data_IF_532778237938
#
_entry.id   IF_532778237938
#
_cell.length_a   1.000
_cell.length_b   1.000
_cell.length_c   1.000
_cell.angle_alpha   90.00
_cell.angle_beta   90.00
_cell.angle_gamma   90.00
#
_symmetry.space_group_name_H-M   'P 1'
#
loop_
_entity.id
_entity.type
_entity.pdbx_description
1 polymer ?
#
# COMPACT_ATOMS: atom_id res chain seq x y z
N UNK A 1 21.13 27.03 -38.56
CA UNK A 1 20.05 25.98 -38.31
C UNK A 1 19.93 25.67 -37.41
N UNK A 2 18.93 25.83 -36.14
CA UNK A 2 18.82 24.93 -34.80
C UNK A 2 17.67 23.71 -35.01
N UNK A 3 17.86 22.09 -35.39
CA UNK A 3 17.23 20.87 -35.76
C UNK A 3 16.84 20.93 -34.10
N UNK A 4 15.35 21.07 -34.18
CA UNK A 4 15.14 20.33 -33.05
C UNK A 4 14.02 19.19 -33.13
N UNK A 5 15.13 18.19 -32.89
CA UNK A 5 14.78 16.68 -32.52
C UNK A 5 13.67 16.39 -31.55
N UNK A 6 12.43 16.69 -31.83
CA UNK A 6 11.68 15.85 -31.15
C UNK A 6 11.42 14.52 -30.76
N UNK A 7 11.85 14.43 -29.38
CA UNK A 7 12.34 12.60 -29.06
C UNK A 7 10.60 12.16 -28.63
N UNK A 8 9.82 11.46 -29.44
CA UNK A 8 8.49 10.72 -29.15
C UNK A 8 9.22 9.65 -28.38
N UNK A 9 8.92 10.02 -27.00
CA UNK A 9 8.29 9.03 -25.78
C UNK A 9 7.24 7.83 -26.41
N UNK A 10 7.76 6.85 -27.13
CA UNK A 10 6.62 5.92 -27.26
C UNK A 10 6.41 4.98 -25.61
N UNK A 11 5.93 5.34 -25.38
CA UNK A 11 5.13 4.59 -23.69
C UNK A 11 5.01 3.20 -24.32
N UNK A 12 6.20 2.49 -23.93
CA UNK A 12 5.78 1.35 -24.12
C UNK A 12 4.58 0.49 -22.95
N UNK A 13 3.56 0.09 -23.66
CA UNK A 13 2.32 -0.39 -22.93
C UNK A 13 2.92 -1.38 -22.32
N UNK A 14 3.35 -1.49 -21.05
CA UNK A 14 3.03 -2.55 -19.53
C UNK A 14 2.40 -3.34 -20.11
N UNK A 15 2.77 -4.53 -20.99
CA UNK A 15 2.02 -6.02 -20.96
C UNK A 15 1.47 -6.45 -19.52
N UNK A 16 0.31 -5.24 -19.03
CA UNK A 16 -0.26 -6.29 -17.79
C UNK A 16 -0.22 -7.70 -17.59
N UNK A 17 0.07 -8.52 -17.27
CA UNK A 17 -0.22 -9.82 -17.24
C UNK A 17 -1.90 -10.46 -17.19
N UNK A 18 -2.43 -10.72 -17.75
CA UNK A 18 -3.89 -11.41 -17.81
C UNK A 18 -4.09 -11.93 -16.44
N UNK A 19 -4.64 -11.40 -15.88
CA UNK A 19 -5.49 -12.44 -14.43
C UNK A 19 -6.95 -12.31 -15.10
N UNK A 20 -7.13 -14.07 -14.99
CA UNK A 20 -8.72 -14.65 -15.06
C UNK A 20 -8.80 -15.41 -13.96
N UNK A 21 -9.92 -14.65 -13.53
CA UNK A 21 -11.11 -15.27 -12.54
C UNK A 21 -11.73 -15.95 -12.62
N UNK A 22 -11.48 -17.14 -11.58
CA UNK A 22 -12.12 -18.80 -11.88
C UNK A 22 -12.85 -19.08 -10.80
N UNK A 23 -14.02 -19.50 -11.22
CA UNK A 23 -14.51 -20.28 -9.97
C UNK A 23 -14.30 -21.93 -10.04
N UNK A 24 -13.41 -22.34 -8.95
CA UNK A 24 -13.44 -23.92 -8.86
C UNK A 24 -14.71 -24.73 -8.15
N UNK A 25 -14.61 -25.96 -7.88
CA UNK A 25 -15.56 -27.20 -8.31
C UNK A 25 -16.58 -27.03 -7.14
N UNK A 26 -15.39 -26.48 -5.78
CA UNK A 26 -16.10 -26.09 -4.30
C UNK A 26 -17.07 -24.87 -4.31
N UNK A 27 -16.56 -24.08 -5.25
CA UNK A 27 -17.26 -22.45 -5.33
C UNK A 27 -15.92 -21.83 -4.73
N UNK A 28 -14.98 -21.80 -4.88
CA UNK A 28 -14.03 -20.82 -4.71
C UNK A 28 -13.61 -20.32 -5.58
N UNK A 29 -13.48 -18.62 -5.48
CA UNK A 29 -12.95 -17.61 -6.74
C UNK A 29 -11.10 -18.25 -6.57
N UNK A 30 -10.77 -18.50 -7.44
CA UNK A 30 -9.16 -18.56 -8.05
C UNK A 30 -8.60 -17.06 -9.18
N UNK A 31 -8.05 -16.85 -8.95
CA UNK A 31 -7.15 -15.64 -9.92
C UNK A 31 -5.78 -15.91 -10.58
N UNK A 32 -5.30 -16.33 -11.64
CA UNK A 32 -4.92 -16.77 -12.46
C UNK A 32 -4.49 -16.09 -13.54
N UNK A 33 -3.04 -16.41 -14.23
CA UNK A 33 -2.64 -16.37 -15.36
C UNK A 33 -2.85 -17.15 -16.33
N UNK A 34 -3.22 -18.46 -15.64
CA UNK A 34 -3.54 -19.69 -16.35
C UNK A 34 -5.21 -19.43 -16.84
N UNK A 35 -5.25 -19.95 -18.04
CA UNK A 35 -6.84 -20.22 -18.75
C UNK A 35 -8.01 -21.08 -17.57
N UNK A 36 -9.12 -20.74 -17.35
CA UNK A 36 -9.84 -21.67 -16.34
C UNK A 36 -9.97 -22.78 -16.45
N UNK A 37 -10.00 -23.08 -17.94
CA UNK A 37 -10.10 -24.66 -17.91
C UNK A 37 -8.46 -25.60 -17.96
N UNK A 38 -7.55 -24.76 -17.74
CA UNK A 38 -6.49 -25.14 -17.34
C UNK A 38 -5.84 -25.70 -16.49
N UNK A 39 -7.29 -25.04 -15.14
CA UNK A 39 -6.88 -25.12 -13.86
C UNK A 39 -8.70 -26.20 -13.28
N UNK A 40 -8.95 -26.67 -14.43
CA UNK A 40 -10.44 -27.31 -13.55
C UNK A 40 -11.18 -26.44 -13.90
N UNK A 41 -11.35 -25.59 -13.43
CA UNK A 41 -12.32 -24.37 -13.13
C UNK A 41 -12.87 -23.36 -14.43
N UNK A 42 -14.18 -23.07 -14.21
CA UNK A 42 -14.94 -21.90 -14.89
C UNK A 42 -14.78 -20.52 -14.97
N UNK A 43 -14.65 -19.96 -16.06
CA UNK A 43 -14.64 -18.35 -16.15
C UNK A 43 -15.79 -17.73 -15.79
N UNK A 44 -16.04 -16.89 -14.73
CA UNK A 44 -16.37 -16.49 -13.74
C UNK A 44 -16.61 -15.03 -14.90
N UNK A 45 -17.99 -15.02 -15.40
CA UNK A 45 -18.17 -13.40 -16.15
C UNK A 45 -18.05 -12.28 -15.23
N UNK A 46 -17.42 -11.56 -15.47
CA UNK A 46 -17.13 -9.65 -15.02
C UNK A 46 -18.63 -9.64 -14.24
N UNK A 47 -19.04 -9.45 -13.17
CA UNK A 47 -19.95 -8.75 -12.52
C UNK A 47 -20.23 -7.43 -13.32
N UNK A 48 -21.59 -7.41 -13.87
CA UNK A 48 -21.36 -5.70 -14.23
C UNK A 48 -21.17 -4.76 -13.24
N UNK A 49 -20.29 -4.41 -13.60
CA UNK A 49 -19.46 -3.00 -12.96
C UNK A 49 -20.45 -2.41 -11.95
N UNK A 50 -20.90 -2.58 -10.18
CA UNK A 50 -21.80 -2.10 -9.60
C UNK A 50 -21.27 -0.83 -9.60
N UNK A 51 -21.92 -0.20 -9.70
CA UNK A 51 -22.47 1.60 -9.47
C UNK A 51 -21.28 1.70 -8.16
N UNK A 52 -20.36 2.60 -8.15
CA UNK A 52 -19.19 2.76 -7.58
C UNK A 52 -19.89 3.79 -5.74
N UNK A 53 -20.34 2.67 -4.75
CA UNK A 53 -20.55 2.98 -3.74
C UNK A 53 -20.37 1.65 -2.12
N UNK A 54 -20.94 0.52 -2.77
CA UNK A 54 -20.49 -0.31 -2.21
C UNK A 54 -19.66 -1.73 -2.07
N UNK A 55 -18.99 -1.85 -3.18
CA UNK A 55 -17.27 -2.69 -3.57
C UNK A 55 -16.60 -1.71 -3.54
N UNK A 56 -16.11 -1.44 -2.31
CA UNK A 56 -14.65 -0.54 -2.19
C UNK A 56 -13.79 -1.56 -2.33
N UNK A 57 -13.36 -1.61 -3.23
CA UNK A 57 -11.73 -2.40 -3.55
C UNK A 57 -11.32 -1.25 -2.92
N UNK A 58 -10.70 -1.42 -1.70
CA UNK A 58 -10.08 -1.30 -0.69
C UNK A 58 -8.93 0.01 -1.26
N UNK A 59 -9.67 1.06 -0.52
CA UNK A 59 -8.39 2.32 -1.22
C UNK A 59 -7.02 1.79 -1.42
N UNK A 60 -6.47 1.44 -2.30
CA UNK A 60 -5.08 1.23 -2.53
C UNK A 60 -3.79 2.72 -2.31
N UNK A 61 -4.51 3.33 -1.39
CA UNK A 61 -3.79 4.28 -1.14
C UNK A 61 -2.89 4.02 -0.09
N UNK A 62 -1.26 3.92 -0.26
CA UNK A 62 -0.61 4.64 0.92
C UNK A 62 -1.08 5.17 2.38
N UNK A 63 -1.41 4.58 2.88
CA UNK A 63 -1.54 5.22 4.21
C UNK A 63 -1.00 6.44 4.62
N UNK A 64 -1.82 7.76 4.84
CA UNK A 64 -1.24 9.03 4.37
C UNK A 64 -1.04 9.24 6.30
N UNK A 65 -1.33 8.56 7.03
CA UNK A 65 -1.48 8.88 8.47
C UNK A 65 -1.03 7.75 9.33
N UNK A 66 -0.69 7.81 10.47
CA UNK A 66 0.17 6.47 10.75
C UNK A 66 -1.14 6.02 11.40
N UNK A 67 -2.14 6.77 11.98
CA UNK A 67 -3.73 6.23 12.68
C UNK A 67 -4.20 5.51 11.23
N UNK A 68 -4.41 5.56 10.19
CA UNK A 68 -4.84 5.18 8.87
C UNK A 68 -3.97 3.99 9.02
N UNK A 69 -2.95 3.58 9.03
CA UNK A 69 -2.10 2.67 8.40
C UNK A 69 -2.66 1.24 9.93
N UNK A 70 -2.16 1.82 10.95
CA UNK A 70 -2.73 1.46 12.25
C UNK A 70 -4.37 0.83 11.87
N UNK A 71 -5.20 1.83 11.59
CA UNK A 71 -6.82 0.74 11.63
C UNK A 71 -6.80 -0.12 10.33
N UNK A 72 -6.27 0.08 9.45
CA UNK A 72 -5.69 -0.63 8.01
C UNK A 72 -5.45 -2.23 8.42
N UNK A 73 -4.09 -2.03 9.12
CA UNK A 73 -3.32 -3.18 10.11
C UNK A 73 -4.11 -3.74 10.73
N UNK A 74 -4.65 -3.61 11.79
CA UNK A 74 -6.27 -4.00 12.79
C UNK A 74 -7.09 -4.66 11.86
N UNK A 75 -7.82 -4.09 11.35
CA UNK A 75 -9.00 -4.59 10.39
C UNK A 75 -8.29 -5.77 9.44
N UNK A 76 -7.35 -6.20 8.73
CA UNK A 76 -7.02 -6.79 7.73
C UNK A 76 -6.49 -8.39 8.83
N UNK A 77 -5.95 -7.74 10.28
CA UNK A 77 -6.15 -9.27 11.03
C UNK A 77 -6.74 -9.52 12.18
N UNK A 78 -8.10 -8.58 12.35
CA UNK A 78 -9.09 -9.34 12.58
C UNK A 78 -9.87 -9.88 11.78
N UNK A 79 -9.79 -9.30 10.30
CA UNK A 79 -10.66 -10.53 9.60
C UNK A 79 -9.80 -11.36 9.09
N UNK A 80 -8.59 -11.76 9.24
CA UNK A 80 -7.93 -12.78 9.13
C UNK A 80 -7.37 -12.84 7.41
N UNK A 81 -7.23 -11.46 6.80
CA UNK A 81 -7.38 -11.56 5.27
C UNK A 81 -5.76 -11.14 5.38
N UNK A 82 -5.03 -11.54 4.65
CA UNK A 82 -3.88 -11.89 4.25
C UNK A 82 -3.82 -10.97 2.88
N UNK A 83 -4.25 -10.62 2.54
CA UNK A 83 -4.45 -10.21 1.01
C UNK A 83 -4.62 -8.15 1.29
N UNK A 84 -5.53 -8.25 2.33
CA UNK A 84 -5.51 -6.93 3.06
C UNK A 84 -4.15 -6.40 3.55
N UNK A 85 -3.57 -7.53 4.41
CA UNK A 85 -2.33 -7.12 5.32
C UNK A 85 -1.30 -6.89 4.36
N UNK A 86 -1.16 -7.51 3.23
CA UNK A 86 -0.04 -7.95 1.68
C UNK A 86 -0.43 -6.32 1.46
N UNK A 87 -1.47 -5.39 0.87
CA UNK A 87 -1.14 -4.56 0.13
C UNK A 87 -0.88 -3.22 1.53
N UNK A 88 -0.54 -3.51 2.62
CA UNK A 88 0.16 -2.42 3.24
C UNK A 88 1.21 -2.88 3.47
N UNK A 89 2.16 -3.45 2.53
CA UNK A 89 3.49 -4.00 2.52
C UNK A 89 3.99 -2.87 1.52
N UNK A 90 5.97 -2.86 1.68
CA UNK A 90 6.53 -2.29 0.63
C UNK A 90 7.02 -3.36 0.09
N UNK A 91 6.91 -3.61 -0.83
CA UNK A 91 7.16 -5.10 -2.25
C UNK A 91 8.49 -4.36 -2.71
N UNK A 92 8.99 -3.33 -2.95
CA UNK A 92 9.90 -2.96 -3.58
C UNK A 92 11.30 -3.39 -3.92
N UNK A 93 11.78 -4.03 -4.69
CA UNK A 93 13.45 -5.00 -5.02
C UNK A 93 13.33 -5.75 -4.16
N UNK A 94 12.09 -6.68 -4.45
CA UNK A 94 12.17 -8.57 -3.66
C UNK A 94 12.17 -9.17 -4.70
N UNK A 95 12.82 -10.35 -5.35
CA UNK A 95 12.73 -11.63 -5.68
C UNK A 95 11.59 -12.39 -5.37
N UNK A 96 11.23 -13.17 -6.48
CA UNK A 96 9.98 -13.93 -6.49
C UNK A 96 10.37 -14.97 -5.26
N UNK A 97 11.08 -15.52 -4.83
CA UNK A 97 11.52 -16.69 -3.80
C UNK A 97 11.86 -15.26 -2.43
N UNK A 98 12.03 -14.16 -2.27
CA UNK A 98 12.18 -13.34 -1.00
C UNK A 98 10.25 -13.21 -0.83
N UNK A 99 9.74 -12.36 -2.26
CA UNK A 99 8.09 -12.01 -1.91
C UNK A 99 7.33 -12.95 -1.41
N UNK A 100 7.73 -14.54 -1.36
CA UNK A 100 6.48 -15.47 -1.02
C UNK A 100 7.34 -15.80 0.35
N UNK A 101 8.30 -15.74 0.75
CA UNK A 101 8.76 -15.90 2.15
C UNK A 101 8.27 -14.65 3.28
N UNK A 102 7.96 -13.39 2.67
CA UNK A 102 7.17 -12.62 3.05
C UNK A 102 5.98 -12.67 3.15
N UNK A 103 4.95 -13.18 2.33
CA UNK A 103 3.51 -13.50 2.25
C UNK A 103 3.60 -15.00 3.34
N UNK A 104 4.38 -15.76 3.18
CA UNK A 104 4.20 -16.47 4.21
C UNK A 104 3.98 -16.20 5.31
N UNK A 105 4.64 -15.59 5.91
CA UNK A 105 5.30 -14.75 7.06
C UNK A 105 4.03 -13.86 7.39
N UNK A 106 3.34 -12.76 6.62
CA UNK A 106 2.43 -12.13 6.87
C UNK A 106 0.90 -13.33 6.75
N UNK A 107 0.55 -14.43 6.30
CA UNK A 107 -0.06 -15.76 6.76
C UNK A 107 -0.06 -15.74 7.99
N UNK A 108 1.42 -16.05 8.42
CA UNK A 108 1.66 -16.35 10.14
C UNK A 108 1.05 -15.47 10.87
N UNK A 109 1.10 -13.91 10.44
CA UNK A 109 0.95 -13.22 11.40
C UNK A 109 -0.49 -12.91 11.57
N UNK A 110 -1.48 -12.86 10.50
CA UNK A 110 -2.79 -12.78 10.46
C UNK A 110 -3.76 -14.17 11.39
N UNK A 111 -3.24 -15.34 11.63
CA UNK A 111 -3.81 -16.18 12.40
C UNK A 111 -3.41 -16.21 13.76
N UNK A 112 -2.50 -15.13 13.99
CA UNK A 112 -2.24 -14.76 15.52
C UNK A 112 -3.42 -13.47 16.13
N UNK A 113 -3.96 -13.55 17.49
CA UNK A 113 -4.45 -12.74 18.16
C UNK A 113 -3.62 -11.17 18.29
N UNK A 114 -4.28 -9.86 18.10
CA UNK A 114 -3.80 -8.73 17.83
C UNK A 114 -3.29 -8.32 18.99
N UNK A 115 -2.16 -8.27 19.78
CA UNK A 115 -1.85 -7.90 21.42
C UNK A 115 -1.81 -6.18 21.13
N UNK A 116 -1.14 -5.66 20.64
CA UNK A 116 -1.01 -4.26 20.45
C UNK A 116 -0.12 -3.88 19.23
N UNK A 117 -0.20 -2.50 18.69
CA UNK A 117 0.59 -1.94 17.69
C UNK A 117 1.56 -0.97 18.00
N UNK A 118 2.56 -0.93 17.63
CA UNK A 118 3.59 0.01 18.21
C UNK A 118 4.09 0.68 16.87
N UNK A 119 4.39 1.63 16.81
CA UNK A 119 5.49 2.00 15.66
C UNK A 119 6.74 2.08 15.97
N UNK A 120 7.99 1.11 15.30
CA UNK A 120 9.42 1.78 15.36
C UNK A 120 9.65 2.59 14.27
N UNK A 121 10.41 3.18 14.98
CA UNK A 121 11.22 4.64 14.34
C UNK A 121 12.78 4.32 14.23
N UNK A 122 13.60 4.19 12.91
CA UNK A 122 15.01 4.18 13.42
C UNK A 122 15.42 4.87 14.33
N UNK A 123 16.46 4.31 15.17
CA UNK A 123 17.05 4.73 16.39
C UNK A 123 17.64 6.46 15.79
N UNK A 124 16.75 7.51 16.05
CA UNK A 124 17.30 8.91 15.68
C UNK A 124 18.85 9.34 16.04
N UNK A 125 19.75 9.44 15.31
CA UNK A 125 20.65 9.98 15.34
C UNK A 125 20.55 11.15 16.52
N UNK A 126 20.84 11.04 17.29
CA UNK A 126 20.73 11.94 18.70
C UNK A 126 21.50 13.33 18.19
N UNK A 127 21.83 13.73 17.12
CA UNK A 127 22.52 15.01 16.42
C UNK A 127 21.07 15.68 15.59
N UNK A 128 20.33 15.98 15.18
CA UNK A 128 19.37 16.74 15.73
C UNK A 128 19.61 18.22 15.86
N UNK A 129 20.28 19.01 15.32
CA UNK A 129 20.62 20.90 15.82
C UNK A 129 19.17 20.99 16.40
N UNK A 130 19.13 21.56 17.93
CA UNK A 130 17.70 22.14 18.77
C UNK A 130 17.50 23.26 18.00
N UNK A 131 16.21 22.82 17.06
CA UNK A 131 15.21 24.09 16.39
C UNK A 131 15.14 25.31 17.02
N UNK A 132 16.38 25.96 17.42
CA UNK A 132 16.60 27.25 17.94
C UNK A 132 15.15 27.91 18.09
N UNK A 133 14.84 27.88 19.66
CA UNK A 133 13.44 27.93 20.23
C UNK A 133 13.46 29.96 19.51
N UNK A 134 12.02 30.18 19.09
CA UNK A 134 12.25 31.40 18.52
C UNK A 134 11.91 32.16 19.82
N UNK A 135 13.28 33.38 20.06
CA UNK A 135 12.68 34.06 21.00
C UNK A 135 11.84 34.89 20.90
N UNK A 136 11.02 35.56 22.34
CA UNK A 136 9.88 36.09 21.73
C UNK A 136 10.31 37.07 21.43
N UNK A 137 8.98 38.01 20.57
CA UNK A 137 9.87 39.38 19.81
C UNK A 137 10.35 40.58 21.30
N UNK A 138 11.28 40.76 21.00
CA UNK A 138 11.83 42.21 22.30
C UNK A 138 10.69 43.16 21.92
N UNK A 139 10.22 43.35 23.30
CA UNK A 139 9.11 45.17 23.10
C UNK A 139 9.90 45.86 22.66
N UNK A 140 9.28 46.79 21.41
CA UNK A 140 10.34 47.74 21.37
C UNK A 140 9.26 48.61 22.28
N UNK A 141 10.54 48.98 23.57
CA UNK A 141 10.65 50.51 24.56
C UNK A 141 10.79 51.26 23.79
N UNK A 142 9.41 51.97 23.26
CA UNK A 142 9.61 53.30 22.73
C UNK A 142 9.70 54.66 23.88
N UNK A 143 10.78 55.45 23.42
CA UNK A 143 11.47 56.76 23.62
C UNK A 143 10.20 57.77 24.50
N UNK A 144 10.30 57.75 25.67
CA UNK A 144 10.28 58.81 26.53
C UNK A 144 11.43 59.35 27.77
N UNK A 145 11.78 60.28 27.33
CA UNK A 145 11.55 62.04 26.79
C UNK A 145 11.63 62.44 28.31
N UNK A 146 12.33 63.11 28.88
CA UNK A 146 12.75 64.90 29.81
C UNK A 146 13.80 64.55 30.40
#
# INVERSE_FOLDING_TARGET
MISLSAALCTAAAARAQQVNRCSAADGTTVFSDRRCEDLGALSRLPPVAQRDGQAGIYRHGCPRRLSELVYQLRAAIDSRDVNRLSSLYLWSDLSNRAANRVLTRLEGVVERPLVDIAPVYPDGDDDAPPLAAAAPPEATEAEAGT
#
